data_IF_288044925390
#
_entry.id   IF_288044925390
#
_cell.length_a   1.000
_cell.length_b   1.000
_cell.length_c   1.000
_cell.angle_alpha   90.00
_cell.angle_beta   90.00
_cell.angle_gamma   90.00
#
_symmetry.space_group_name_H-M   'P 1'
#
loop_
_entity.id
_entity.type
_entity.pdbx_description
1 polymer ?
#
# COMPACT_ATOMS: atom_id res chain seq x y z
N UNK A 1 9.86 -22.36 -23.89
CA UNK A 1 8.75 -21.73 -23.60
C UNK A 1 8.51 -20.22 -22.98
N UNK A 2 8.03 -19.24 -23.67
CA UNK A 2 7.78 -18.05 -23.22
C UNK A 2 7.20 -17.58 -21.43
N UNK A 3 7.58 -17.51 -21.15
CA UNK A 3 7.27 -16.51 -19.78
C UNK A 3 5.66 -15.89 -19.61
N UNK A 4 4.76 -16.61 -18.72
CA UNK A 4 3.33 -16.15 -19.20
C UNK A 4 3.01 -14.83 -18.93
N UNK A 5 2.32 -14.35 -19.52
CA UNK A 5 2.22 -12.64 -19.59
C UNK A 5 1.11 -13.11 -17.60
N UNK A 6 2.16 -12.10 -16.78
CA UNK A 6 1.42 -12.16 -15.37
C UNK A 6 1.29 -10.28 -14.81
N UNK A 7 0.03 -9.98 -13.94
CA UNK A 7 0.06 -8.56 -13.53
C UNK A 7 1.30 -8.19 -13.30
N UNK A 8 1.42 -6.72 -13.64
CA UNK A 8 2.81 -6.18 -12.72
C UNK A 8 2.51 -5.97 -11.03
N UNK A 9 3.51 -6.56 -10.16
CA UNK A 9 3.44 -6.49 -8.93
C UNK A 9 3.54 -4.90 -8.34
N UNK A 10 3.55 -4.41 -7.60
CA UNK A 10 3.22 -3.07 -6.66
C UNK A 10 3.44 -3.32 -5.22
N UNK A 11 4.13 -2.33 -4.72
CA UNK A 11 4.07 -2.75 -3.25
C UNK A 11 3.36 -1.19 -2.62
N UNK A 12 2.99 -1.16 -1.35
CA UNK A 12 2.38 -0.16 -0.40
C UNK A 12 2.97 -0.24 0.71
N UNK A 13 2.91 0.64 1.25
CA UNK A 13 3.60 1.07 2.86
C UNK A 13 2.42 1.87 3.54
N UNK A 14 2.03 1.30 4.48
CA UNK A 14 1.43 1.95 5.92
C UNK A 14 2.92 2.24 6.82
N UNK A 15 2.89 3.71 6.25
CA UNK A 15 4.03 4.62 7.46
C UNK A 15 3.90 4.87 8.47
N UNK A 16 4.04 4.39 9.82
CA UNK A 16 3.80 5.30 10.80
C UNK A 16 4.44 6.18 11.74
N UNK A 17 4.04 7.11 12.01
CA UNK A 17 5.10 8.11 12.34
C UNK A 17 5.60 7.73 13.95
N UNK A 18 6.64 7.75 14.26
CA UNK A 18 6.99 7.64 15.59
C UNK A 18 7.13 8.51 17.00
N UNK A 19 6.76 9.96 15.99
CA UNK A 19 6.83 10.63 17.26
C UNK A 19 4.85 11.00 17.09
N UNK A 20 4.23 10.23 16.75
CA UNK A 20 2.85 10.72 16.37
C UNK A 20 2.04 9.43 16.57
N UNK A 21 2.20 8.74 17.73
CA UNK A 21 1.25 7.49 17.82
C UNK A 21 -0.08 7.35 16.88
N UNK A 22 -0.59 6.39 16.45
CA UNK A 22 -1.22 6.33 15.26
C UNK A 22 -1.84 7.20 14.30
N UNK A 23 -0.89 7.91 13.96
CA UNK A 23 -0.38 8.60 13.02
C UNK A 23 0.16 7.75 11.85
N UNK A 24 -0.23 8.16 10.39
CA UNK A 24 0.15 7.15 9.24
C UNK A 24 -0.18 8.05 8.31
N UNK A 25 0.98 8.42 6.85
CA UNK A 25 1.18 8.97 6.17
C UNK A 25 0.59 8.56 4.40
N UNK A 26 -0.28 9.27 4.25
CA UNK A 26 -0.64 9.59 2.86
C UNK A 26 -0.02 10.06 1.71
N UNK A 27 -0.16 10.19 0.62
CA UNK A 27 0.08 10.74 -0.83
C UNK A 27 -1.18 11.37 -1.60
N UNK A 28 -1.29 11.98 -1.95
CA UNK A 28 -2.13 12.96 -2.77
C UNK A 28 -1.71 12.58 -4.21
N UNK A 29 -2.35 12.12 -4.37
CA UNK A 29 -1.90 11.39 -6.09
C UNK A 29 -2.04 12.50 -7.41
N UNK A 30 -1.24 12.91 -8.27
CA UNK A 30 -0.87 13.62 -9.99
C UNK A 30 -1.67 13.41 -10.63
N UNK A 31 -1.76 11.94 -10.58
CA UNK A 31 -2.54 11.33 -12.17
C UNK A 31 -3.76 10.32 -11.45
N UNK A 32 -4.87 9.78 -12.48
CA UNK A 32 -6.03 9.49 -12.13
C UNK A 32 -5.18 7.81 -11.85
N UNK A 33 -6.18 6.83 -10.83
CA UNK A 33 -6.93 7.56 -10.36
C UNK A 33 -6.68 8.60 -9.32
N UNK A 34 -7.82 9.74 -9.15
CA UNK A 34 -7.85 10.54 -7.95
C UNK A 34 -7.59 10.04 -6.93
N UNK A 35 -7.39 10.94 -5.87
CA UNK A 35 -7.57 10.87 -4.20
C UNK A 35 -6.00 10.70 -3.85
N UNK A 36 -6.89 10.37 -2.29
CA UNK A 36 -5.11 10.33 -1.35
C UNK A 36 -5.15 8.41 -1.33
N UNK A 37 -3.51 8.15 -1.47
CA UNK A 37 -3.41 6.85 -1.37
C UNK A 37 -2.25 7.07 -0.26
N UNK A 38 -2.04 5.33 0.20
CA UNK A 38 -0.86 4.14 0.48
C UNK A 38 0.43 4.70 -0.33
N UNK A 39 1.65 5.67 0.12
CA UNK A 39 2.77 5.33 -0.42
C UNK A 39 2.75 4.16 -0.93
N UNK A 40 3.86 4.04 -2.42
CA UNK A 40 4.05 2.69 -3.31
C UNK A 40 3.87 3.00 -4.63
N UNK A 41 4.47 2.29 -5.57
CA UNK A 41 4.50 1.64 -6.76
C UNK A 41 4.87 0.94 -6.92
N UNK A 42 5.48 0.54 -8.54
CA UNK A 42 5.74 -0.67 -9.32
C UNK A 42 7.15 -1.53 -8.29
N UNK A 43 7.21 -2.60 -8.89
CA UNK A 43 8.38 -3.58 -8.20
C UNK A 43 9.09 -3.02 -9.88
N UNK A 44 10.72 -2.80 -9.67
CA UNK A 44 11.85 -2.82 -10.50
C UNK A 44 12.11 -4.46 -10.95
N UNK A 45 12.26 -4.75 -11.77
CA UNK A 45 13.12 -6.52 -12.60
C UNK A 45 14.35 -5.88 -11.67
N UNK A 46 14.34 -7.82 -10.92
CA UNK A 46 15.46 -7.35 -9.87
C UNK A 46 15.99 -6.44 -8.47
N UNK A 47 14.81 -6.09 -8.10
CA UNK A 47 14.17 -5.54 -7.24
C UNK A 47 13.46 -6.26 -6.02
N UNK A 48 14.22 -6.46 -4.55
CA UNK A 48 13.23 -7.30 -3.67
C UNK A 48 11.93 -6.22 -3.12
N UNK A 49 10.89 -6.97 -3.02
CA UNK A 49 9.40 -6.14 -2.61
C UNK A 49 9.78 -4.80 -1.46
N UNK A 50 10.47 -5.78 -0.49
CA UNK A 50 10.80 -4.76 0.75
C UNK A 50 11.94 -3.41 0.26
N UNK A 51 12.87 -4.08 -0.43
CA UNK A 51 13.73 -2.62 -1.09
C UNK A 51 12.95 -1.44 -2.20
N UNK A 52 11.61 -2.44 -2.73
CA UNK A 52 10.85 -1.14 -3.44
C UNK A 52 10.31 -0.66 -2.25
N UNK A 53 9.80 -1.13 -1.40
CA UNK A 53 9.08 -0.61 -0.78
C UNK A 53 9.72 0.81 -0.08
N UNK A 54 10.85 0.69 0.68
CA UNK A 54 11.63 1.61 1.53
C UNK A 54 11.75 2.70 0.29
N UNK A 55 12.65 2.61 -1.30
CA UNK A 55 12.31 3.04 -2.43
C UNK A 55 11.52 4.17 -2.41
N UNK A 56 10.09 3.41 -3.02
CA UNK A 56 9.06 4.10 -3.12
C UNK A 56 8.58 5.21 -2.04
N UNK A 57 8.79 5.12 -0.82
CA UNK A 57 8.24 5.07 0.87
C UNK A 57 9.18 6.84 0.34
N UNK A 58 10.75 6.90 0.42
CA UNK A 58 11.55 7.71 0.18
C UNK A 58 11.54 8.26 -1.13
N UNK A 59 11.04 8.24 -1.82
CA UNK A 59 10.94 9.06 -3.85
C UNK A 59 9.25 9.56 -3.12
N UNK A 60 8.58 9.41 -2.32
CA UNK A 60 6.76 10.15 -2.49
C UNK A 60 7.16 10.77 -1.25
N UNK A 61 7.70 10.41 0.02
CA UNK A 61 7.49 11.31 1.32
C UNK A 61 8.51 11.67 1.70
N UNK A 62 9.98 11.66 1.32
CA UNK A 62 11.00 12.16 1.77
C UNK A 62 11.68 11.00 3.13
N UNK A 63 10.65 10.43 3.68
CA UNK A 63 10.57 9.24 5.06
C UNK A 63 11.91 7.97 4.71
N UNK A 64 12.76 7.59 5.62
CA UNK A 64 13.98 6.73 5.63
C UNK A 64 12.41 5.47 6.88
N UNK A 65 12.15 4.61 6.06
CA UNK A 65 11.11 3.92 6.32
C UNK A 65 11.72 2.43 6.88
N UNK A 66 11.83 2.31 8.31
CA UNK A 66 11.80 0.99 8.61
C UNK A 66 10.40 0.14 8.51
N UNK A 67 11.14 -1.22 7.97
CA UNK A 67 9.81 -2.48 7.17
C UNK A 67 9.95 -2.74 8.93
N UNK A 68 8.82 -3.57 9.18
CA UNK A 68 8.45 -4.15 10.11
C UNK A 68 7.38 -5.45 10.33
N UNK A 69 6.50 -5.27 9.28
CA UNK A 69 5.44 -6.57 8.85
C UNK A 69 4.87 -6.72 7.65
N UNK A 70 4.69 -7.60 7.39
CA UNK A 70 3.89 -7.72 5.93
C UNK A 70 2.21 -7.67 6.71
N UNK A 71 1.93 -6.91 5.85
CA UNK A 71 0.05 -7.02 6.02
C UNK A 71 -0.52 -7.69 5.25
N UNK A 72 -0.18 -7.99 3.98
CA UNK A 72 -1.00 -8.84 3.09
C UNK A 72 -0.64 -8.94 1.53
N UNK A 73 -1.31 -9.54 0.98
CA UNK A 73 -1.38 -9.17 -0.66
C UNK A 73 -2.76 -9.04 -1.01
N UNK A 74 -2.41 -8.00 -2.19
CA UNK A 74 -4.29 -7.35 -2.41
C UNK A 74 -3.95 -7.53 -4.17
N UNK A 75 -4.65 -8.25 -4.84
CA UNK A 75 -4.67 -8.72 -5.79
C UNK A 75 -6.26 -8.83 -6.71
N UNK A 76 -7.63 -8.32 -6.27
CA UNK A 76 -8.64 -8.46 -6.77
C UNK A 76 -8.05 -7.87 -7.95
N UNK A 77 -8.44 -8.29 -9.23
CA UNK A 77 -8.65 -7.67 -10.74
C UNK A 77 -9.05 -5.99 -10.86
N UNK A 78 -10.34 -5.95 -9.74
CA UNK A 78 -11.00 -4.45 -10.18
C UNK A 78 -10.31 -3.62 -9.30
N UNK A 79 -9.55 -4.17 -8.46
CA UNK A 79 -8.27 -2.58 -7.15
C UNK A 79 -8.13 -2.03 -7.70
N UNK A 80 -7.68 -1.40 -9.03
CA UNK A 80 -6.98 -0.29 -9.95
C UNK A 80 -7.49 -0.45 -11.29
N UNK A 81 -8.18 0.58 -11.46
CA UNK A 81 -8.90 0.57 -13.06
C UNK A 81 -8.54 0.50 -13.87
N UNK A 82 -7.33 0.88 -13.80
CA UNK A 82 -5.82 1.03 -15.23
C UNK A 82 -5.80 -0.29 -15.64
N UNK A 83 -5.82 -1.53 -15.03
CA UNK A 83 -5.37 -2.43 -14.95
C UNK A 83 -5.64 -3.52 -13.67
N UNK A 84 -4.93 -4.98 -14.16
CA UNK A 84 -4.85 -5.68 -13.04
C UNK A 84 -3.47 -5.60 -12.38
N UNK A 85 -3.35 -5.49 -11.22
CA UNK A 85 -2.11 -5.22 -10.42
C UNK A 85 -2.18 -5.81 -9.22
N UNK A 86 -1.06 -6.58 -8.48
CA UNK A 86 -1.02 -7.16 -7.09
C UNK A 86 0.06 -6.51 -6.16
N UNK A 87 -0.61 -6.09 -5.23
CA UNK A 87 0.32 -5.38 -4.62
C UNK A 87 0.46 -5.77 -3.32
N UNK A 88 1.38 -6.17 -2.69
CA UNK A 88 2.23 -6.35 -1.10
C UNK A 88 2.04 -5.33 -0.24
N UNK A 89 1.78 -5.45 0.57
CA UNK A 89 1.34 -4.24 1.34
C UNK A 89 2.31 -4.57 2.88
N UNK A 90 3.20 -3.76 2.98
CA UNK A 90 4.00 -3.31 4.26
C UNK A 90 3.63 -2.47 5.56
N UNK A 91 3.84 -2.85 6.68
CA UNK A 91 3.73 -2.20 7.45
C UNK A 91 5.21 -1.60 7.91
N UNK A 92 5.32 0.21 7.83
CA UNK A 92 6.53 0.48 8.76
C UNK A 92 6.62 1.82 9.28
N UNK A 93 7.61 2.23 9.81
CA UNK A 93 8.07 3.45 10.91
C UNK A 93 9.16 4.19 10.55
N UNK A 94 9.01 5.03 10.41
CA UNK A 94 9.40 6.44 10.38
C UNK A 94 9.81 7.40 11.28
N UNK A 95 11.05 8.26 11.05
CA UNK A 95 11.00 9.41 12.00
C UNK A 95 11.30 10.55 11.09
N UNK A 96 10.96 11.50 12.06
CA UNK A 96 10.45 13.37 10.41
C UNK A 96 9.37 13.28 10.26
N UNK A 97 9.46 14.55 9.33
CA UNK A 97 8.41 15.12 9.00
C UNK A 97 8.28 14.79 7.37
N UNK A 98 7.04 13.88 6.89
CA UNK A 98 7.41 13.87 5.44
C UNK A 98 7.15 15.00 4.53
N UNK A 99 7.70 14.83 3.54
CA UNK A 99 7.40 16.21 2.22
C UNK A 99 7.37 14.91 0.99
N UNK A 100 6.33 16.02 0.39
CA UNK A 100 5.66 15.75 -0.94
C UNK A 100 7.30 15.40 -1.83
N UNK A 101 7.74 14.07 -2.65
CA UNK A 101 8.36 14.07 -3.61
C UNK A 101 7.50 14.37 -5.33
N UNK A 102 8.68 14.10 -6.03
CA UNK A 102 8.52 14.56 -7.06
C UNK A 102 6.70 13.92 -8.05
N UNK A 103 6.40 13.13 -7.71
CA UNK A 103 5.50 11.81 -8.21
C UNK A 103 4.16 12.48 -7.09
N UNK A 104 4.47 12.79 -6.14
CA UNK A 104 2.53 13.43 -5.38
C UNK A 104 2.78 14.75 -5.49
N UNK A 105 1.15 15.03 -5.35
CA UNK A 105 0.43 16.08 -5.44
C UNK A 105 0.99 16.86 -3.82
N UNK A 106 0.76 16.15 -2.92
CA UNK A 106 1.00 16.72 -1.07
C UNK A 106 1.25 15.21 -0.49
N UNK A 107 1.48 15.42 0.44
CA UNK A 107 1.78 14.61 1.78
C UNK A 107 0.67 14.73 2.49
N UNK A 108 0.06 13.83 3.27
CA UNK A 108 -0.88 14.00 4.46
C UNK A 108 -0.80 13.34 5.48
N UNK A 109 -0.60 13.98 7.05
CA UNK A 109 -0.43 13.06 7.77
C UNK A 109 -1.78 13.13 9.00
N UNK A 110 -2.59 12.03 8.86
CA UNK A 110 -3.51 11.11 9.46
C UNK A 110 -3.37 10.21 10.21
N UNK A 111 -4.99 10.39 11.57
CA UNK A 111 -4.82 9.38 12.13
C UNK A 111 -5.60 8.19 11.50
N UNK A 112 -4.48 7.21 11.50
CA UNK A 112 -5.29 5.79 11.13
C UNK A 112 -6.81 5.44 11.32
N UNK A 113 -7.50 5.94 12.44
CA UNK A 113 -8.86 5.70 12.85
C UNK A 113 -9.62 6.76 12.08
N UNK A 114 -9.25 7.50 11.77
CA UNK A 114 -9.90 8.87 11.60
C UNK A 114 -10.04 9.07 9.97
N UNK A 115 -9.71 8.30 8.76
CA UNK A 115 -9.03 8.80 7.44
C UNK A 115 -10.36 9.06 6.83
N UNK A 116 -10.67 10.31 6.76
CA UNK A 116 -11.89 11.31 5.89
C UNK A 116 -11.95 11.59 4.51
N UNK A 117 -10.32 11.25 3.75
CA UNK A 117 -10.07 11.45 2.77
C UNK A 117 -10.67 10.20 1.97
N UNK A 118 -11.02 10.63 0.06
CA UNK A 118 -11.20 9.77 -0.67
C UNK A 118 -9.95 8.91 -1.15
N UNK A 119 -9.94 7.83 -0.38
CA UNK A 119 -8.75 6.94 -1.01
C UNK A 119 -8.80 6.31 -2.35
N UNK A 120 -7.92 6.18 -3.15
CA UNK A 120 -7.73 5.59 -4.42
C UNK A 120 -7.96 3.85 -4.15
N UNK A 121 -7.89 3.33 -5.24
CA UNK A 121 -7.60 2.26 -5.32
C UNK A 121 -8.80 0.98 -4.33
N UNK A 122 -8.15 -0.05 -3.75
CA UNK A 122 -8.79 -0.65 -2.65
C UNK A 122 -8.02 -0.35 -1.40
N UNK A 123 -7.33 0.96 -1.51
CA UNK A 123 -7.22 1.48 -0.07
C UNK A 123 -7.88 1.66 1.16
N UNK A 124 -8.67 1.70 1.31
CA UNK A 124 -9.81 1.78 2.06
C UNK A 124 -9.99 0.20 3.08
N UNK A 125 -10.00 -0.64 1.90
CA UNK A 125 -9.53 -2.13 2.86
C UNK A 125 -8.61 -2.37 3.21
N UNK A 126 -7.35 -1.97 2.77
CA UNK A 126 -5.67 -2.17 3.39
C UNK A 126 -6.00 -1.80 4.42
N UNK A 127 -6.52 -0.33 5.03
CA UNK A 127 -6.50 0.21 6.09
C UNK A 127 -7.58 -0.29 6.86
N UNK A 128 -8.57 -0.69 7.17
CA UNK A 128 -9.03 -1.63 7.45
C UNK A 128 -8.49 -2.59 7.93
N UNK A 129 -8.17 -3.52 7.25
CA UNK A 129 -7.38 -4.59 7.72
C UNK A 129 -6.31 -4.12 8.51
N UNK A 130 -5.25 -2.94 8.27
CA UNK A 130 -4.14 -2.10 9.25
C UNK A 130 -4.82 -2.14 10.40
N UNK A 131 -6.50 -1.31 10.67
CA UNK A 131 -6.45 -1.34 11.99
C UNK A 131 -6.77 -3.55 13.21
N UNK A 132 -7.12 -3.89 12.28
CA UNK A 132 -7.20 -5.33 12.88
C UNK A 132 -5.96 -6.04 12.94
N UNK A 133 -5.51 -5.65 11.84
CA UNK A 133 -3.70 -6.02 12.18
C UNK A 133 -3.12 -5.09 13.86
N UNK A 134 -3.39 -3.93 14.06
CA UNK A 134 -3.02 -3.21 15.25
C UNK A 134 -3.48 -3.55 16.72
N UNK A 135 -5.07 -4.11 16.74
CA UNK A 135 -5.58 -4.52 17.86
C UNK A 135 -4.92 -6.42 18.04
N UNK A 136 -4.55 -7.11 17.12
CA UNK A 136 -4.73 -8.75 16.81
C UNK A 136 -3.21 -9.10 16.76
N UNK A 137 -3.04 -8.08 16.24
CA UNK A 137 -1.39 -9.12 15.85
C UNK A 137 -0.86 -9.59 14.45
N UNK A 138 -2.50 -10.24 14.09
CA UNK A 138 -2.65 -10.97 12.82
C UNK A 138 -2.31 -9.78 11.26
N UNK A 139 -2.02 -10.85 10.39
CA UNK A 139 -1.99 -9.90 8.80
C UNK A 139 -3.61 -10.33 8.65
N UNK A 140 -3.55 -9.26 7.23
CA UNK A 140 -4.72 -9.42 6.80
C UNK A 140 -5.16 -10.89 5.93
N UNK A 141 -6.27 -10.41 6.23
CA UNK A 141 -7.06 -12.10 6.17
C UNK A 141 -7.07 -13.05 4.67
N UNK A 142 -6.83 -13.67 4.46
CA UNK A 142 -7.29 -14.62 3.55
C UNK A 142 -8.51 -14.54 3.43
N UNK A 143 -9.05 -14.19 1.73
CA UNK A 143 -10.53 -13.36 1.09
C UNK A 143 -10.93 -15.37 0.07
N UNK A 144 -12.01 -15.62 0.79
CA UNK A 144 -12.60 -16.70 -0.58
C UNK A 144 -12.37 -16.48 -1.76
N UNK A 145 -11.77 -17.52 -2.48
CA UNK A 145 -11.48 -17.84 -3.40
C UNK A 145 -12.87 -17.93 -4.16
N UNK A 146 -13.31 -17.17 -5.41
CA UNK A 146 -14.31 -17.57 -6.45
C UNK A 146 -14.40 -19.37 -6.61
N UNK A 147 -15.87 -20.12 -5.89
CA UNK A 147 -16.30 -21.03 -6.02
C UNK A 147 -15.82 -21.77 -7.51
N UNK A 148 -15.29 -22.36 -8.10
CA UNK A 148 -15.64 -23.61 -9.46
C UNK A 148 -16.43 -23.74 -9.36
N UNK A 149 -17.62 -23.64 -9.83
CA UNK A 149 -19.10 -24.75 -10.03
C UNK A 149 -18.28 -26.14 -10.74
N UNK A 150 -18.59 -27.28 -9.89
CA UNK A 150 -18.13 -28.32 -10.31
C UNK A 150 -18.90 -28.50 -11.71
N UNK A 151 -18.19 -29.00 -12.77
CA UNK A 151 -18.44 -29.47 -13.88
C UNK A 151 -19.60 -30.85 -13.94
N UNK A 152 -20.58 -30.74 -14.18
CA UNK A 152 -21.07 -31.94 -14.41
C UNK A 152 -21.09 -33.04 -15.04
#
# INVERSE_FOLDING_TARGET
MPAPTTPPVTVDIIIELRAQPGAIVLIERRHPPLGFALPGGFVDVGERLEDAAVREAHEETGLVVTLRSLLGCYSDPARDPRGQTVSVVYVGAADGVPHAGDDAAAVRVVQATHVAVPLAFDHRQILDDYLVFLLTGRPAPVRPGKVVAAIA
#
